data_IF_453153764795
#
_entry.id   IF_453153764795
#
_cell.length_a   1.000
_cell.length_b   1.000
_cell.length_c   1.000
_cell.angle_alpha   90.00
_cell.angle_beta   90.00
_cell.angle_gamma   90.00
#
_symmetry.space_group_name_H-M   'P 1'
#
loop_
_entity.id
_entity.type
_entity.pdbx_description
1 polymer ?
#
# COMPACT_ATOMS: atom_id res chain seq x y z
N UNK A 1 -25.67 1.97 10.96
CA UNK A 1 -25.15 2.02 9.43
C UNK A 1 -24.95 3.34 9.49
N UNK A 2 -25.76 4.33 9.68
CA UNK A 2 -24.75 6.06 9.40
C UNK A 2 -23.81 6.46 10.35
N UNK A 3 -23.21 5.46 11.15
CA UNK A 3 -22.42 5.48 11.72
C UNK A 3 -21.93 6.33 12.76
N UNK A 4 -23.50 6.88 13.63
CA UNK A 4 -23.93 8.02 14.62
C UNK A 4 -23.05 7.53 15.86
N UNK A 5 -22.36 8.82 16.77
CA UNK A 5 -22.01 8.79 17.79
C UNK A 5 -22.84 8.37 19.07
N UNK A 6 -22.86 7.96 20.17
CA UNK A 6 -23.50 7.48 21.36
C UNK A 6 -24.61 8.65 21.41
N UNK A 7 -24.12 10.14 22.06
CA UNK A 7 -24.39 11.76 22.04
C UNK A 7 -24.91 11.48 20.62
N UNK A 8 -25.48 11.41 19.50
CA UNK A 8 -26.14 11.32 18.45
C UNK A 8 -27.19 10.38 18.33
N UNK A 9 -27.26 9.19 19.22
CA UNK A 9 -28.04 8.26 19.13
C UNK A 9 -28.84 8.47 20.75
N UNK A 10 -28.18 9.15 21.33
CA UNK A 10 -29.24 9.55 22.92
C UNK A 10 -30.27 10.49 22.45
N UNK A 11 -29.48 11.37 21.37
CA UNK A 11 -30.98 12.34 21.14
C UNK A 11 -32.52 12.21 20.92
N UNK A 12 -32.28 10.66 20.65
CA UNK A 12 -33.68 9.94 20.30
C UNK A 12 -34.34 9.87 22.00
N UNK A 13 -35.06 10.77 22.01
CA UNK A 13 -35.56 10.83 24.04
C UNK A 13 -36.56 9.64 23.78
N UNK A 14 -37.35 9.67 22.63
CA UNK A 14 -38.56 8.52 22.64
C UNK A 14 -38.16 6.58 23.18
N UNK A 15 -36.48 6.67 22.56
CA UNK A 15 -35.95 5.52 22.91
C UNK A 15 -36.26 4.93 24.67
N UNK A 16 -36.02 5.97 25.59
CA UNK A 16 -35.77 5.94 26.67
C UNK A 16 -36.86 5.89 27.48
N UNK A 17 -37.92 5.69 26.77
CA UNK A 17 -39.35 6.29 27.46
C UNK A 17 -40.05 4.48 28.00
N UNK A 18 -40.33 4.64 28.99
CA UNK A 18 -40.94 3.15 29.24
C UNK A 18 -42.63 3.47 28.89
N UNK A 19 -42.89 3.91 28.58
CA UNK A 19 -44.55 3.92 27.95
C UNK A 19 -44.96 3.46 26.78
N UNK A 20 -45.13 2.52 26.23
CA UNK A 20 -45.72 1.64 24.53
C UNK A 20 -46.88 2.32 24.71
N UNK A 21 -47.02 3.22 24.20
CA UNK A 21 -48.17 4.05 23.46
C UNK A 21 -48.02 4.08 22.17
N UNK A 22 -49.15 4.22 21.11
CA UNK A 22 -48.87 4.07 19.66
C UNK A 22 -48.32 5.31 19.06
N UNK A 23 -48.47 6.37 19.87
CA UNK A 23 -47.58 7.69 19.26
C UNK A 23 -46.46 7.62 19.47
N UNK A 24 -45.57 6.61 20.49
CA UNK A 24 -44.49 6.67 20.66
C UNK A 24 -43.75 5.67 19.37
N UNK A 25 -44.86 4.25 18.92
CA UNK A 25 -44.25 3.81 18.34
C UNK A 25 -44.29 4.49 16.60
N UNK A 26 -45.33 5.36 16.26
CA UNK A 26 -44.98 6.85 15.73
C UNK A 26 -43.66 7.04 15.33
N UNK A 27 -43.32 7.90 16.47
CA UNK A 27 -42.07 8.64 16.53
C UNK A 27 -40.93 7.32 16.23
N UNK A 28 -40.72 6.45 16.29
CA UNK A 28 -39.84 5.73 16.26
C UNK A 28 -39.99 5.30 14.56
N UNK A 29 -41.52 4.35 14.07
CA UNK A 29 -40.84 4.65 12.80
C UNK A 29 -40.47 5.81 11.71
N UNK A 30 -41.22 7.27 12.45
CA UNK A 30 -40.47 8.23 11.84
C UNK A 30 -39.33 8.42 11.81
N UNK A 31 -38.75 7.94 12.53
CA UNK A 31 -37.33 8.35 12.81
C UNK A 31 -36.25 6.87 12.03
N UNK A 32 -36.90 6.00 11.53
CA UNK A 32 -36.15 5.20 10.85
C UNK A 32 -36.12 5.59 9.63
N UNK A 33 -37.27 5.97 9.25
CA UNK A 33 -37.76 6.05 8.25
C UNK A 33 -36.40 7.39 7.11
N UNK A 34 -36.28 8.84 8.74
CA UNK A 34 -35.70 9.97 8.22
C UNK A 34 -34.32 9.17 8.37
N UNK A 35 -34.16 8.25 9.36
CA UNK A 35 -32.44 7.80 8.98
C UNK A 35 -32.08 6.97 7.92
N UNK A 36 -33.39 6.32 7.58
CA UNK A 36 -33.06 5.26 6.08
C UNK A 36 -33.17 6.66 4.51
N UNK A 37 -34.28 7.24 4.64
CA UNK A 37 -33.51 8.32 3.68
C UNK A 37 -32.23 8.90 3.99
N UNK A 38 -31.56 9.49 5.31
CA UNK A 38 -30.43 10.06 5.36
C UNK A 38 -29.67 8.98 4.54
N UNK A 39 -29.33 7.58 5.43
CA UNK A 39 -28.50 6.77 4.74
C UNK A 39 -28.53 6.60 3.38
N UNK A 40 -29.58 6.63 2.50
CA UNK A 40 -29.11 5.97 1.42
C UNK A 40 -29.06 7.34 0.27
N UNK A 41 -29.35 8.84 0.74
CA UNK A 41 -28.59 9.93 0.17
C UNK A 41 -26.98 10.35 0.35
N UNK A 42 -26.39 9.53 1.43
CA UNK A 42 -25.45 9.56 2.18
C UNK A 42 -24.63 8.61 1.72
N UNK A 43 -25.16 7.38 1.21
CA UNK A 43 -24.80 5.92 1.29
C UNK A 43 -22.85 6.40 0.31
N UNK A 44 -23.06 6.79 -0.80
CA UNK A 44 -21.74 6.73 -1.32
C UNK A 44 -20.44 7.34 -0.55
N UNK A 45 -21.20 8.26 0.20
CA UNK A 45 -19.67 8.48 1.88
C UNK A 45 -19.44 7.36 2.22
N UNK A 46 -20.69 6.44 2.73
CA UNK A 46 -20.29 5.80 3.85
C UNK A 46 -19.48 4.61 3.23
N UNK A 47 -19.96 4.13 1.80
CA UNK A 47 -19.29 3.00 1.02
C UNK A 47 -17.74 3.36 0.76
N UNK A 48 -17.32 4.72 -0.01
CA UNK A 48 -16.05 4.94 0.15
C UNK A 48 -15.35 5.19 0.88
N UNK A 49 -15.90 5.95 2.57
CA UNK A 49 -15.08 5.97 4.02
C UNK A 49 -15.15 4.31 4.11
N UNK A 50 -15.82 3.43 4.15
CA UNK A 50 -15.68 1.62 4.60
C UNK A 50 -14.18 1.15 3.72
N UNK A 51 -14.18 1.80 2.42
CA UNK A 51 -13.33 1.43 1.48
C UNK A 51 -11.74 2.37 1.95
N UNK A 52 -11.82 3.20 1.78
CA UNK A 52 -10.78 4.14 2.15
C UNK A 52 -10.29 3.27 3.60
N UNK A 53 -10.94 3.16 4.82
CA UNK A 53 -10.99 1.80 5.88
C UNK A 53 -9.88 1.23 6.20
N UNK A 54 -10.70 -0.10 4.71
CA UNK A 54 -10.00 -0.86 4.21
C UNK A 54 -8.69 -1.18 3.53
N UNK A 55 -8.42 0.20 2.56
CA UNK A 55 -7.00 -0.06 1.86
C UNK A 55 -6.08 0.32 3.07
N UNK A 56 -6.61 1.21 3.90
CA UNK A 56 -5.76 1.96 5.03
C UNK A 56 -5.58 1.36 5.80
N UNK A 57 -6.10 0.37 6.53
CA UNK A 57 -5.86 -1.36 7.36
C UNK A 57 -4.88 -2.11 6.12
N UNK A 58 -4.90 -2.27 5.18
CA UNK A 58 -3.92 -2.99 3.92
C UNK A 58 -2.83 -2.30 3.74
N UNK A 59 -3.03 -0.88 3.71
CA UNK A 59 -1.65 -0.33 3.54
C UNK A 59 -0.78 -0.48 4.84
N UNK A 60 -1.41 -0.63 6.43
CA UNK A 60 -0.77 -0.64 7.61
C UNK A 60 -0.24 -2.26 8.08
N UNK A 61 -0.89 -3.38 7.26
CA UNK A 61 -0.79 -4.57 7.25
C UNK A 61 0.88 -4.85 6.61
N UNK A 62 0.56 -3.87 4.75
CA UNK A 62 1.96 -4.53 4.03
C UNK A 62 2.93 -3.27 4.83
N UNK A 63 3.11 -2.27 5.45
CA UNK A 63 4.06 -1.52 6.54
C UNK A 63 4.33 -2.61 7.68
N UNK A 64 3.92 -3.12 7.97
CA UNK A 64 4.06 -4.05 8.88
C UNK A 64 4.78 -5.80 8.62
N UNK A 65 4.30 -6.25 7.72
CA UNK A 65 5.32 -7.31 6.57
C UNK A 65 6.55 -6.63 6.33
N UNK A 66 6.68 -5.20 5.59
CA UNK A 66 8.00 -4.53 5.17
C UNK A 66 8.80 -4.96 6.38
N UNK A 67 8.36 -4.82 7.41
CA UNK A 67 9.61 -4.80 9.07
C UNK A 67 10.01 -6.39 8.99
N UNK A 68 9.16 -6.93 8.82
CA UNK A 68 9.80 -8.26 9.28
C UNK A 68 11.03 -9.04 8.39
N UNK A 69 12.11 -9.61 8.92
CA UNK A 69 13.35 -9.93 7.91
C UNK A 69 13.01 -11.12 7.57
N UNK A 70 12.04 -12.31 8.41
CA UNK A 70 11.82 -13.31 7.71
C UNK A 70 11.48 -13.57 6.87
N UNK A 71 10.51 -12.47 5.57
CA UNK A 71 10.14 -12.20 4.44
C UNK A 71 11.04 -12.35 2.95
N UNK A 72 12.03 -11.99 3.72
CA UNK A 72 13.30 -12.22 2.73
C UNK A 72 13.77 -13.23 2.01
N UNK A 73 13.53 -14.19 2.95
CA UNK A 73 13.83 -15.83 3.00
C UNK A 73 12.74 -16.61 2.71
N UNK A 74 11.44 -15.81 2.96
CA UNK A 74 10.45 -17.48 2.64
C UNK A 74 9.81 -16.39 1.51
N UNK A 75 10.25 -16.33 0.47
CA UNK A 75 10.22 -15.78 -0.91
C UNK A 75 9.53 -16.66 -2.27
N UNK A 76 9.13 -17.74 -1.23
CA UNK A 76 8.31 -19.01 -1.92
C UNK A 76 7.21 -18.39 -2.97
N UNK A 77 6.94 -18.60 -4.53
CA UNK A 77 6.43 -18.08 -5.13
C UNK A 77 6.31 -16.86 -5.58
N UNK A 78 6.84 -16.06 -5.42
CA UNK A 78 7.18 -15.00 -5.65
C UNK A 78 6.06 -13.78 -4.93
N UNK A 79 6.22 -14.08 -3.69
CA UNK A 79 5.16 -13.59 -2.76
C UNK A 79 5.27 -11.80 -2.62
N UNK A 80 6.98 -11.68 -2.61
CA UNK A 80 7.08 -10.03 -2.48
C UNK A 80 6.90 -9.43 -3.65
N UNK A 81 6.85 -9.88 -4.93
CA UNK A 81 6.41 -8.82 -6.29
C UNK A 81 4.81 -9.02 -6.20
N UNK A 82 4.07 -9.91 -5.83
CA UNK A 82 2.83 -9.58 -5.06
C UNK A 82 2.24 -8.90 -4.24
N UNK A 83 3.60 -8.89 -2.92
CA UNK A 83 3.21 -7.38 -1.77
C UNK A 83 3.50 -6.09 -2.62
N UNK A 84 4.76 -6.58 -3.67
CA UNK A 84 5.18 -4.64 -4.13
C UNK A 84 3.78 -4.26 -4.91
N UNK A 85 3.25 -5.10 -5.73
CA UNK A 85 2.27 -5.46 -6.60
C UNK A 85 0.88 -4.39 -6.14
N UNK A 86 0.85 -4.72 -4.73
CA UNK A 86 -0.71 -4.48 -4.13
C UNK A 86 -0.31 -3.10 -3.33
N UNK A 87 1.21 -3.31 -2.89
CA UNK A 87 1.55 -1.94 -2.65
C UNK A 87 1.42 -1.07 -3.27
N UNK A 88 1.66 -1.03 -4.53
CA UNK A 88 1.66 0.30 -5.32
C UNK A 88 0.04 0.25 -5.86
N UNK A 89 -1.11 -0.82 -5.99
CA UNK A 89 -2.11 -0.71 -5.60
C UNK A 89 -2.68 0.45 -4.95
N UNK A 90 -1.95 0.01 -3.84
CA UNK A 90 -2.71 0.62 -2.61
C UNK A 90 -2.37 2.18 -2.21
N UNK A 91 -1.49 2.52 -2.83
CA UNK A 91 -0.52 3.96 -2.83
C UNK A 91 -1.53 4.81 -3.72
N UNK A 92 -1.68 3.96 -5.17
CA UNK A 92 -2.50 5.06 -6.09
C UNK A 92 -3.90 5.02 -5.42
N UNK A 93 -4.63 4.03 -4.91
CA UNK A 93 -5.91 4.06 -4.63
C UNK A 93 -6.42 4.96 -4.13
N UNK A 94 -5.32 4.77 -2.52
CA UNK A 94 -6.24 5.52 -1.58
C UNK A 94 -5.85 7.40 -1.67
N UNK A 95 -4.96 7.87 -2.15
CA UNK A 95 -5.42 8.92 -2.63
C UNK A 95 -6.54 9.37 -3.34
N UNK A 96 -7.08 8.68 -4.26
CA UNK A 96 -7.89 8.74 -5.40
C UNK A 96 -8.92 8.66 -4.45
N UNK A 97 -9.67 7.34 -3.73
CA UNK A 97 -10.73 7.70 -2.91
C UNK A 97 -10.60 8.87 -1.57
N UNK A 98 -9.60 9.35 -1.39
CA UNK A 98 -9.15 10.21 -0.44
C UNK A 98 -9.82 11.91 -1.23
N UNK A 99 -9.54 11.85 -2.14
CA UNK A 99 -10.12 12.88 -3.15
C UNK A 99 -11.58 12.89 -3.67
N UNK A 100 -11.99 11.91 -3.58
CA UNK A 100 -13.50 11.38 -4.04
C UNK A 100 -14.20 11.95 -2.66
N UNK A 101 -13.65 10.98 -1.66
CA UNK A 101 -14.65 11.67 -0.15
C UNK A 101 -14.35 13.38 -0.09
N UNK A 102 -13.48 14.04 -0.07
CA UNK A 102 -13.24 15.36 0.09
C UNK A 102 -14.57 15.95 -0.57
N UNK A 103 -14.31 15.63 -2.23
CA UNK A 103 -15.41 15.89 -3.07
C UNK A 103 -16.82 16.13 -2.30
N UNK A 104 -16.88 14.95 -2.34
CA UNK A 104 -18.54 14.38 -1.65
C UNK A 104 -18.71 15.65 -0.46
N UNK A 105 -18.09 15.24 0.41
CA UNK A 105 -17.89 16.17 2.01
C UNK A 105 -18.35 17.50 1.68
N UNK A 106 -17.71 18.19 0.32
CA UNK A 106 -17.70 19.72 0.03
C UNK A 106 -19.43 20.02 -0.62
N UNK A 107 -19.49 18.95 -1.29
CA UNK A 107 -20.49 18.91 -1.80
C UNK A 107 -21.47 18.71 -0.52
N UNK A 108 -21.87 18.12 0.26
CA UNK A 108 -22.81 17.55 1.62
C UNK A 108 -22.75 18.91 2.08
N UNK A 109 -21.49 20.01 2.52
CA UNK A 109 -20.97 21.02 3.19
C UNK A 109 -22.25 22.33 2.24
N UNK A 110 -21.94 22.28 1.37
CA UNK A 110 -22.91 22.98 0.63
C UNK A 110 -24.36 22.88 0.34
N UNK A 111 -24.73 22.05 0.44
CA UNK A 111 -25.70 21.40 -0.13
C UNK A 111 -26.66 21.48 1.57
N UNK A 112 -26.48 20.52 2.64
CA UNK A 112 -26.81 20.78 4.27
C UNK A 112 -26.70 22.22 5.18
N UNK A 113 -25.37 22.69 4.39
CA UNK A 113 -24.81 23.86 5.37
C UNK A 113 -24.05 23.46 6.68
N UNK A 114 -24.01 21.73 6.97
CA UNK A 114 -23.01 21.44 7.93
C UNK A 114 -22.18 20.42 7.82
N UNK A 115 -20.92 20.25 8.71
CA UNK A 115 -20.25 19.05 7.98
C UNK A 115 -20.49 17.33 8.53
N UNK A 116 -20.05 16.79 7.91
CA UNK A 116 -20.76 15.38 7.95
C UNK A 116 -19.85 14.55 8.71
N UNK A 117 -20.79 14.21 9.75
CA UNK A 117 -20.13 13.43 11.40
C UNK A 117 -20.07 11.93 10.64
N UNK A 118 -18.93 11.73 11.55
CA UNK A 118 -18.67 10.64 11.28
C UNK A 118 -18.19 10.10 12.51
N UNK A 119 -19.13 9.21 13.50
CA UNK A 119 -18.48 9.18 15.28
C UNK A 119 -18.53 10.10 15.61
N UNK A 120 -19.70 11.41 15.30
CA UNK A 120 -19.54 12.60 16.10
C UNK A 120 -18.28 13.58 15.76
N UNK A 121 -17.38 12.69 14.84
CA UNK A 121 -16.30 14.10 14.52
C UNK A 121 -16.58 14.11 12.58
N UNK A 122 -16.10 15.12 12.15
CA UNK A 122 -16.06 15.33 10.85
C UNK A 122 -14.86 14.27 9.76
N UNK A 123 -15.20 14.06 9.47
CA UNK A 123 -15.00 13.21 8.28
C UNK A 123 -13.76 13.42 7.78
N UNK A 124 -13.59 14.50 7.55
CA UNK A 124 -12.52 15.39 6.57
C UNK A 124 -11.34 15.28 8.04
N UNK A 125 -11.59 15.74 9.11
CA UNK A 125 -10.96 15.87 10.34
C UNK A 125 -10.24 14.12 10.46
N UNK A 126 -11.04 13.30 10.55
CA UNK A 126 -10.65 11.96 11.10
C UNK A 126 -9.83 11.11 9.78
N UNK A 127 -9.85 11.80 8.30
CA UNK A 127 -9.31 11.39 7.51
C UNK A 127 -7.56 12.07 7.68
N UNK A 128 -7.67 13.39 7.88
CA UNK A 128 -6.14 13.93 8.16
C UNK A 128 -5.38 13.54 9.18
N UNK A 129 -6.05 13.36 10.82
CA UNK A 129 -5.67 13.04 12.07
C UNK A 129 -5.19 11.30 11.28
N UNK A 130 -6.15 10.46 10.78
CA UNK A 130 -5.17 8.77 10.21
C UNK A 130 -4.02 9.08 9.78
N UNK A 131 -3.57 10.13 9.00
CA UNK A 131 -2.70 10.50 8.19
C UNK A 131 -1.30 10.83 8.72
N UNK A 132 -1.85 11.95 9.72
CA UNK A 132 -0.61 12.44 10.42
C UNK A 132 -0.30 11.75 11.57
N UNK A 133 -1.35 11.07 12.27
CA UNK A 133 -0.85 9.68 13.13
C UNK A 133 0.37 8.51 12.74
N UNK A 134 0.16 8.34 11.09
CA UNK A 134 1.06 7.39 10.73
C UNK A 134 2.31 8.22 10.14
N UNK A 135 2.40 9.19 9.50
CA UNK A 135 3.59 10.17 9.05
C UNK A 135 3.87 10.40 10.54
N UNK A 136 3.40 10.65 11.89
CA UNK A 136 4.20 10.64 12.77
C UNK A 136 5.03 9.76 13.48
N UNK A 137 4.48 8.41 13.69
CA UNK A 137 4.70 7.33 13.74
C UNK A 137 6.11 6.91 12.99
N UNK A 138 6.38 7.19 11.74
CA UNK A 138 7.25 6.66 10.84
C UNK A 138 8.76 7.79 11.20
N UNK A 139 8.25 9.07 11.38
CA UNK A 139 9.18 10.12 11.50
C UNK A 139 9.98 9.45 13.19
N UNK A 140 9.22 9.15 13.92
CA UNK A 140 9.69 9.03 15.76
C UNK A 140 10.54 7.90 15.17
N UNK A 141 10.20 6.68 14.79
CA UNK A 141 10.39 5.47 14.02
C UNK A 141 11.44 5.62 13.45
N UNK A 142 11.83 6.60 12.22
CA UNK A 142 13.16 7.27 12.07
C UNK A 142 14.23 7.90 12.72
N UNK A 143 13.59 8.71 14.09
CA UNK A 143 14.25 9.15 15.23
C UNK A 143 14.89 8.32 15.87
N UNK A 144 14.25 7.39 16.33
CA UNK A 144 15.00 6.58 17.00
C UNK A 144 15.94 5.30 16.51
N UNK A 145 15.86 5.41 15.33
CA UNK A 145 17.11 4.22 14.57
C UNK A 145 17.99 5.26 14.28
N UNK A 146 18.09 6.55 14.17
CA UNK A 146 19.47 7.64 14.35
C UNK A 146 19.97 8.02 15.23
N UNK A 147 19.33 7.88 16.46
CA UNK A 147 19.28 7.93 18.10
C UNK A 147 20.88 6.72 18.25
N UNK A 148 19.71 5.35 17.93
CA UNK A 148 20.10 4.20 18.14
C UNK A 148 21.71 3.77 17.60
N UNK A 149 21.64 4.43 16.21
CA UNK A 149 22.73 4.24 15.10
C UNK A 149 24.21 4.97 15.70
N UNK A 150 23.52 6.36 16.00
CA UNK A 150 24.74 7.54 16.97
C UNK A 150 25.14 6.80 18.25
N UNK A 151 24.37 6.51 18.71
CA UNK A 151 24.82 5.73 20.21
C UNK A 151 25.90 4.40 19.79
N UNK A 152 25.43 3.93 19.13
CA UNK A 152 26.52 2.86 18.39
C UNK A 152 27.76 2.84 18.15
N UNK A 153 28.04 4.10 17.25
CA UNK A 153 28.52 4.95 16.84
C UNK A 153 29.87 5.60 17.81
N UNK A 154 28.84 6.23 18.53
CA UNK A 154 29.92 6.72 19.84
C UNK A 154 30.69 5.32 20.70
N UNK A 155 29.83 4.79 21.02
CA UNK A 155 30.29 3.51 21.46
C UNK A 155 31.88 2.58 20.66
N UNK A 156 31.52 2.44 18.88
CA UNK A 156 32.34 2.31 18.91
C UNK A 156 33.97 3.03 18.49
N UNK A 157 33.70 4.09 18.84
CA UNK A 157 34.44 5.38 18.69
C UNK A 157 35.32 5.16 19.93
N UNK A 158 34.53 5.37 21.12
CA UNK A 158 35.15 4.98 22.40
C UNK A 158 35.96 3.95 22.76
N UNK A 159 35.66 2.51 22.39
CA UNK A 159 36.11 1.37 22.98
C UNK A 159 36.50 0.29 21.54
N UNK A 160 36.94 1.11 20.76
CA UNK A 160 37.06 0.37 19.61
C UNK A 160 35.76 -0.29 18.75
N UNK A 161 36.07 -0.94 17.28
CA UNK A 161 35.23 -1.16 16.65
C UNK A 161 35.57 -2.70 17.06
N UNK A 162 34.28 -3.65 17.57
CA UNK A 162 34.43 -4.64 17.69
C UNK A 162 34.15 -5.47 16.39
N UNK A 163 35.13 -6.76 16.08
CA UNK A 163 35.41 -6.99 14.66
C UNK A 163 33.87 -7.68 14.78
N UNK A 164 33.03 -8.41 13.71
CA UNK A 164 31.95 -8.48 13.39
C UNK A 164 32.17 -10.21 14.22
N UNK A 165 31.84 -10.27 14.92
CA UNK A 165 31.89 -11.68 15.48
C UNK A 165 30.49 -12.19 14.88
N UNK A 166 31.00 -13.07 13.45
CA UNK A 166 30.15 -14.01 13.10
C UNK A 166 29.99 -15.02 13.92
N UNK A 167 28.56 -15.45 14.29
CA UNK A 167 28.24 -16.15 15.48
C UNK A 167 29.26 -17.87 15.05
N UNK A 168 29.07 -17.94 16.30
CA UNK A 168 29.55 -19.14 16.06
C UNK A 168 29.06 -20.63 15.82
N UNK A 169 29.47 -21.25 14.69
CA UNK A 169 28.44 -22.18 14.17
C UNK A 169 28.87 -22.50 12.64
N UNK A 170 29.95 -22.55 12.02
CA UNK A 170 30.11 -23.32 10.87
C UNK A 170 31.68 -23.37 10.45
N UNK A 171 32.70 -24.75 10.44
CA UNK A 171 33.81 -25.11 10.39
C UNK A 171 33.49 -25.26 8.91
N UNK A 172 33.87 -24.13 7.86
CA UNK A 172 34.14 -24.40 6.18
C UNK A 172 35.88 -23.80 6.51
N UNK A 173 36.49 -25.36 6.07
CA UNK A 173 37.95 -25.47 5.96
C UNK A 173 37.68 -25.22 4.18
N UNK A 174 38.24 -23.76 4.09
CA UNK A 174 38.46 -23.53 2.61
C UNK A 174 39.54 -23.24 2.92
N UNK A 175 40.35 -24.15 2.06
CA UNK A 175 41.58 -23.90 1.54
C UNK A 175 42.13 -22.55 0.38
N UNK A 176 42.37 -21.53 0.17
CA UNK A 176 42.59 -21.22 -1.10
C UNK A 176 44.41 -21.35 -1.21
N UNK A 177 44.66 -21.55 -2.54
CA UNK A 177 46.01 -21.78 -2.99
C UNK A 177 46.79 -19.91 -2.74
N UNK A 178 47.90 -20.04 -2.29
CA UNK A 178 48.93 -18.67 -2.40
C UNK A 178 48.91 -18.25 -4.04
N UNK A 179 49.20 -17.07 -4.12
CA UNK A 179 50.16 -16.48 -5.45
C UNK A 179 51.15 -15.94 -4.46
N UNK A 180 52.66 -15.94 -5.25
CA UNK A 180 53.77 -15.73 -4.70
C UNK A 180 54.27 -13.84 -4.77
N UNK A 181 54.50 -13.37 -3.86
CA UNK A 181 55.60 -12.16 -3.86
C UNK A 181 55.63 -11.15 -4.95
N UNK A 182 55.75 -10.06 -4.95
CA UNK A 182 56.20 -8.79 -5.54
C UNK A 182 55.96 -7.66 -4.46
N UNK A 183 57.12 -6.56 -3.89
CA UNK A 183 57.57 -5.64 -3.40
C UNK A 183 56.70 -4.53 -4.00
N UNK A 184 56.60 -3.19 -3.74
CA UNK A 184 56.67 -2.31 -2.56
C UNK A 184 56.80 -1.23 -3.52
N UNK A 185 55.84 0.18 -2.22
CA UNK A 185 55.44 1.38 -2.03
C UNK A 185 55.21 2.16 -3.05
N UNK A 186 54.34 3.23 -3.14
CA UNK A 186 54.21 4.94 -3.20
C UNK A 186 52.72 4.70 -3.29
N UNK A 187 51.97 5.81 -2.50
CA UNK A 187 51.92 7.01 -1.89
C UNK A 187 51.22 7.54 -2.53
N UNK A 188 49.82 8.37 -1.90
CA UNK A 188 48.88 9.03 -1.95
C UNK A 188 49.22 10.25 -3.48
N UNK A 189 48.81 10.06 -4.63
CA UNK A 189 48.01 11.30 -4.98
C UNK A 189 47.59 10.75 -6.12
N UNK A 190 45.41 11.17 -6.05
CA UNK A 190 45.34 12.40 -6.69
C UNK A 190 43.86 13.08 -7.05
N UNK A 191 43.45 13.78 -6.02
CA UNK A 191 42.20 14.34 -5.65
C UNK A 191 42.31 15.51 -6.82
N UNK A 192 41.29 15.15 -7.32
CA UNK A 192 40.87 17.00 -8.32
C UNK A 192 41.48 16.74 -9.97
N UNK A 193 40.21 16.68 -10.62
CA UNK A 193 39.84 17.46 -11.33
C UNK A 193 38.13 17.22 -12.35
N UNK A 194 37.21 18.29 -11.76
CA UNK A 194 36.73 18.69 -12.90
C UNK A 194 36.45 19.26 -13.96
N UNK A 195 36.10 19.35 -15.07
CA UNK A 195 35.48 20.56 -15.95
C UNK A 195 36.23 19.79 -17.18
N UNK A 196 35.52 19.73 -18.53
CA UNK A 196 35.44 19.91 -19.62
C UNK A 196 35.78 21.65 -20.57
N UNK A 197 36.30 21.49 -21.96
CA UNK A 197 35.73 22.39 -22.64
C UNK A 197 35.23 22.03 -24.05
N UNK A 198 34.31 22.77 -24.33
CA UNK A 198 33.56 22.81 -25.63
C UNK A 198 34.56 22.76 -26.63
N UNK A 199 34.24 22.53 -27.98
CA UNK A 199 34.14 23.14 -29.45
C UNK A 199 34.00 21.94 -30.62
N UNK A 200 33.30 22.45 -31.86
CA UNK A 200 32.36 23.30 -32.19
C UNK A 200 32.82 22.68 -33.88
N UNK A 201 31.53 22.51 -34.47
CA UNK A 201 30.90 22.68 -35.92
C UNK A 201 30.93 20.99 -36.45
N UNK A 202 29.90 20.87 -37.52
CA UNK A 202 29.26 20.18 -38.29
C UNK A 202 29.97 20.80 -39.97
N UNK A 203 29.76 20.26 -40.77
CA UNK A 203 28.40 20.61 -41.73
C UNK A 203 28.41 18.56 -42.28
N UNK A 204 26.85 17.95 -42.58
CA UNK A 204 25.84 18.20 -43.79
C UNK A 204 25.80 17.31 -44.47
N UNK A 205 24.80 16.30 -44.34
CA UNK A 205 23.60 15.26 -45.19
C UNK A 205 24.41 14.86 -46.76
N UNK A 206 25.01 13.14 -46.63
CA UNK A 206 23.51 12.47 -47.18
C UNK A 206 23.44 12.41 -48.78
N UNK A 207 22.97 11.04 -49.11
CA UNK A 207 22.09 9.75 -48.68
C UNK A 207 23.05 8.81 -49.15
N UNK A 208 22.47 7.42 -48.65
CA UNK A 208 22.38 6.54 -49.56
C UNK A 208 20.85 5.39 -48.88
N UNK A 209 19.85 4.97 -50.30
CA UNK A 209 19.26 4.04 -49.72
C UNK A 209 19.45 2.51 -50.20
N UNK A 210 18.99 1.24 -49.71
CA UNK A 210 17.99 0.71 -50.25
C UNK A 210 16.81 0.20 -49.31
N UNK A 211 16.01 0.39 -50.19
CA UNK A 211 14.28 -0.88 -50.00
C UNK A 211 14.74 -2.25 -49.40
N UNK A 212 13.95 -2.71 -48.74
CA UNK A 212 13.74 -4.05 -48.43
C UNK A 212 12.04 -4.45 -48.22
N UNK A 213 11.31 -5.06 -49.34
CA UNK A 213 10.07 -5.34 -49.14
C UNK A 213 9.82 -6.23 -47.77
N UNK A 214 8.47 -6.78 -47.88
CA UNK A 214 8.00 -7.48 -46.72
C UNK A 214 7.88 -8.77 -46.82
N UNK A 215 8.07 -9.65 -46.14
CA UNK A 215 7.55 -11.31 -45.75
C UNK A 215 6.22 -11.54 -46.02
N UNK A 216 5.75 -12.15 -47.13
CA UNK A 216 4.62 -12.66 -46.21
C UNK A 216 3.96 -13.91 -44.96
N UNK A 217 3.35 -13.85 -44.51
CA UNK A 217 2.76 -14.75 -43.53
C UNK A 217 1.72 -15.50 -44.33
N UNK A 218 1.71 -16.63 -44.92
CA UNK A 218 0.44 -17.63 -44.81
C UNK A 218 0.89 -19.13 -43.91
N UNK A 219 -0.40 -19.86 -44.10
CA UNK A 219 -1.37 -19.66 -43.40
C UNK A 219 -2.12 -20.78 -41.91
N UNK A 220 -3.19 -20.47 -41.52
CA UNK A 220 -3.61 -21.64 -40.30
C UNK A 220 -3.88 -22.69 -40.49
N UNK A 221 -3.80 -23.32 -40.03
CA UNK A 221 -4.14 -24.95 -40.52
C UNK A 221 -5.75 -24.66 -39.51
N UNK A 222 -6.94 -25.80 -39.83
CA UNK A 222 -7.82 -25.98 -39.33
C UNK A 222 -8.21 -27.09 -38.72
N UNK A 223 -9.44 -27.71 -38.19
CA UNK A 223 -10.42 -28.71 -38.45
C UNK A 223 -9.64 -29.87 -37.04
N UNK A 224 -10.19 -30.69 -36.49
CA UNK A 224 -11.98 -30.91 -36.47
C UNK A 224 -11.99 -31.45 -35.07
N UNK A 225 -13.12 -31.81 -34.42
CA UNK A 225 -14.26 -32.11 -34.78
C UNK A 225 -14.45 -33.39 -34.49
N UNK A 226 -15.20 -33.99 -33.65
CA UNK A 226 -16.04 -35.55 -33.17
C UNK A 226 -15.69 -36.06 -32.02
N UNK A 227 -17.45 -35.72 -31.22
CA UNK A 227 -18.50 -36.92 -30.98
C UNK A 227 -17.85 -38.03 -30.74
N UNK A 228 -18.11 -38.65 -29.43
CA UNK A 228 -19.55 -38.89 -29.67
C UNK A 228 -20.07 -39.75 -28.17
N UNK A 229 -21.10 -39.64 -26.98
CA UNK A 229 -21.66 -40.88 -26.21
C UNK A 229 -20.52 -41.35 -25.18
N UNK A 230 -21.23 -41.97 -23.54
CA UNK A 230 -22.88 -41.83 -23.16
C UNK A 230 -22.15 -42.61 -21.91
N UNK A 231 -23.36 -42.85 -20.52
CA UNK A 231 -23.39 -43.16 -19.64
C UNK A 231 -22.81 -43.17 -18.27
N UNK A 232 -23.41 -42.74 -17.29
CA UNK A 232 -24.21 -43.29 -16.84
C UNK A 232 -24.30 -43.14 -15.14
N UNK A 233 -25.64 -42.95 -14.80
CA UNK A 233 -26.04 -42.70 -13.35
C UNK A 233 -25.24 -43.97 -12.57
N UNK A 234 -25.17 -43.44 -11.07
CA UNK A 234 -26.02 -44.17 -9.92
C UNK A 234 -25.78 -43.66 -8.53
N UNK A 235 -26.83 -43.02 -8.03
CA UNK A 235 -26.98 -42.68 -6.72
C UNK A 235 -26.37 -44.20 -5.89
N UNK A 236 -25.88 -43.38 -4.88
CA UNK A 236 -26.32 -44.47 -3.09
C UNK A 236 -25.88 -43.45 -1.92
N UNK A 237 -27.21 -43.52 -1.12
CA UNK A 237 -26.73 -42.76 0.43
C UNK A 237 -26.46 -44.09 0.99
N UNK A 238 -26.32 -42.99 2.50
CA UNK A 238 -25.98 -43.23 3.94
C UNK A 238 -24.23 -43.51 3.98
N UNK A 239 -23.82 -42.74 5.07
CA UNK A 239 -24.41 -42.77 6.44
C UNK A 239 -23.77 -42.12 7.30
#
# INVERSE_FOLDING_TARGET
RCCYSDDQRAQFKPYYANHYIEDVLDLHELEVERLTVFYDENRQIYQLAARHKELWQRLLHLEEQAKRSDRLFKNRGGQLLQEEKERKHVQKKLPAIKRELISLLEQYKANHGSDFLYFGEPLIEVLEQMEEERQASKENEKQQRKAANEEVLQLECRLGARSATTVAGCKRKIMTPQPSNMNREETATLRKRMQSPTATRCPTVMPRTPTRPPRTPAPKTPVSTASDLNNGAHEHHKQ
#
